data_IF_153291867872
#
_entry.id   IF_153291867872
#
_cell.length_a   1.000
_cell.length_b   1.000
_cell.length_c   1.000
_cell.angle_alpha   90.00
_cell.angle_beta   90.00
_cell.angle_gamma   90.00
#
_symmetry.space_group_name_H-M   'P 1'
#
loop_
_entity.id
_entity.type
_entity.pdbx_description
1 polymer ?
#
# COMPACT_ATOMS: atom_id res chain seq x y z
N UNK A 1 -6.96 -33.90 -28.96
CA UNK A 1 -7.79 -33.90 -27.75
C UNK A 1 -8.55 -31.92 -27.86
N UNK A 2 -9.32 -31.86 -27.80
CA UNK A 2 -9.75 -30.42 -27.81
C UNK A 2 -10.28 -30.23 -26.47
N UNK A 3 -9.15 -28.99 -25.84
CA UNK A 3 -9.04 -28.89 -24.42
C UNK A 3 -10.15 -27.85 -23.78
N UNK A 4 -10.99 -28.14 -22.99
CA UNK A 4 -12.42 -27.80 -22.83
C UNK A 4 -11.78 -26.28 -22.14
N UNK A 5 -12.48 -25.04 -22.67
CA UNK A 5 -12.03 -23.77 -22.28
C UNK A 5 -13.37 -23.80 -20.75
N UNK A 6 -13.07 -23.95 -19.66
CA UNK A 6 -13.54 -23.56 -18.55
C UNK A 6 -14.07 -22.00 -18.43
N UNK A 7 -15.30 -21.98 -17.97
CA UNK A 7 -16.41 -20.36 -17.43
C UNK A 7 -16.35 -19.83 -18.99
N UNK A 8 -16.39 -20.37 -19.94
CA UNK A 8 -16.82 -19.99 -21.48
C UNK A 8 -17.74 -18.35 -21.73
N UNK A 9 -18.97 -18.91 -20.70
CA UNK A 9 -19.58 -17.72 -20.48
C UNK A 9 -19.04 -16.68 -19.89
N UNK A 10 -17.90 -16.85 -18.78
CA UNK A 10 -17.52 -15.32 -17.42
C UNK A 10 -17.28 -14.40 -18.32
N UNK A 11 -16.59 -14.23 -19.98
CA UNK A 11 -16.43 -13.59 -20.49
C UNK A 11 -17.51 -12.51 -20.98
N UNK A 12 -18.65 -13.49 -21.34
CA UNK A 12 -19.79 -12.54 -22.01
C UNK A 12 -20.48 -11.76 -20.56
N UNK A 13 -20.08 -12.22 -19.70
CA UNK A 13 -21.24 -10.87 -18.38
C UNK A 13 -19.86 -9.73 -18.73
N UNK A 14 -20.82 -8.24 -18.19
CA UNK A 14 -20.75 -7.32 -17.97
C UNK A 14 -20.10 -6.93 -16.76
N UNK A 15 -20.76 -7.65 -15.86
CA UNK A 15 -20.25 -7.14 -14.29
C UNK A 15 -19.96 -8.60 -13.28
N UNK A 16 -18.58 -8.66 -12.80
CA UNK A 16 -18.47 -9.61 -12.01
C UNK A 16 -17.89 -9.36 -10.61
N UNK A 17 -18.40 -9.91 -9.71
CA UNK A 17 -17.91 -9.82 -8.18
C UNK A 17 -17.02 -10.61 -7.41
N UNK A 18 -16.00 -10.61 -6.52
CA UNK A 18 -15.37 -11.50 -6.34
C UNK A 18 -14.34 -10.71 -4.49
N UNK A 19 -13.54 -11.61 -4.28
CA UNK A 19 -12.75 -11.59 -3.52
C UNK A 19 -11.51 -11.12 -3.13
N UNK A 20 -10.81 -10.33 -2.95
CA UNK A 20 -9.30 -10.39 -2.81
C UNK A 20 -8.39 -10.35 -1.46
N UNK A 21 -7.54 -11.32 -1.29
CA UNK A 21 -6.72 -11.64 -0.29
C UNK A 21 -5.07 -10.61 -0.85
N UNK A 22 -4.69 -10.41 -0.38
CA UNK A 22 -3.14 -10.10 -0.04
C UNK A 22 -1.98 -9.90 0.98
N UNK A 23 -1.10 -10.38 0.80
CA UNK A 23 0.06 -9.65 1.44
C UNK A 23 0.86 -8.63 0.75
N UNK A 24 1.23 -7.80 1.91
CA UNK A 24 1.43 -6.37 1.60
C UNK A 24 3.00 -6.15 2.36
N UNK A 25 3.88 -4.86 1.77
CA UNK A 25 4.90 -5.07 2.55
C UNK A 25 4.95 -3.53 1.80
N UNK A 26 5.27 -2.69 2.90
CA UNK A 26 4.94 -1.36 3.18
C UNK A 26 6.41 -0.94 4.01
N UNK A 27 7.15 0.33 3.22
CA UNK A 27 8.01 1.59 4.12
C UNK A 27 7.28 2.97 3.67
N UNK A 28 8.20 3.93 4.26
CA UNK A 28 8.14 4.76 3.95
C UNK A 28 9.16 5.74 3.12
N UNK A 29 9.50 6.82 2.28
CA UNK A 29 10.00 6.74 1.42
C UNK A 29 9.91 8.58 2.46
N UNK A 30 11.52 9.00 2.31
CA UNK A 30 11.46 9.85 3.74
C UNK A 30 12.65 11.00 2.56
N UNK A 31 12.62 12.38 2.60
CA UNK A 31 13.72 13.10 2.22
C UNK A 31 14.13 14.18 3.01
N UNK A 32 15.08 14.30 3.79
CA UNK A 32 15.55 15.34 4.70
C UNK A 32 15.84 16.90 3.57
N UNK A 33 15.37 17.68 4.13
CA UNK A 33 15.86 19.20 4.32
C UNK A 33 17.51 19.23 3.99
N UNK A 34 18.09 19.85 2.97
CA UNK A 34 19.28 20.16 3.00
C UNK A 34 19.63 20.84 4.36
N UNK A 35 18.82 21.97 4.59
CA UNK A 35 18.82 23.40 5.40
C UNK A 35 18.39 22.92 6.75
N UNK A 36 18.49 21.73 7.41
CA UNK A 36 18.43 21.65 8.64
C UNK A 36 19.69 21.38 9.48
N UNK A 37 19.58 22.44 10.46
CA UNK A 37 20.71 23.00 11.81
C UNK A 37 20.85 21.71 12.22
N UNK A 38 20.13 20.64 12.27
CA UNK A 38 19.72 19.44 13.12
C UNK A 38 20.47 18.27 12.48
N UNK A 39 21.52 18.41 11.51
CA UNK A 39 22.43 17.39 10.52
C UNK A 39 23.59 16.68 11.71
N UNK A 40 24.10 17.54 12.40
CA UNK A 40 24.88 17.27 13.42
C UNK A 40 24.51 16.43 14.65
N UNK A 41 23.20 16.41 15.01
CA UNK A 41 22.98 15.23 15.78
C UNK A 41 22.23 14.62 15.21
N UNK A 42 21.54 14.61 14.23
CA UNK A 42 20.27 13.28 13.73
C UNK A 42 21.66 12.43 12.26
N UNK A 43 21.70 11.58 12.43
CA UNK A 43 22.45 10.53 11.58
C UNK A 43 21.75 9.86 10.59
N UNK A 44 20.19 9.88 10.61
CA UNK A 44 19.85 8.84 10.00
C UNK A 44 18.34 9.15 10.34
N UNK A 45 16.89 8.27 9.27
CA UNK A 45 16.02 7.73 9.59
C UNK A 45 15.93 6.65 8.63
N UNK A 46 15.66 5.39 9.28
CA UNK A 46 15.94 4.52 7.80
C UNK A 46 14.43 3.82 8.32
N UNK A 47 13.53 4.09 7.27
CA UNK A 47 12.23 3.04 7.52
C UNK A 47 12.17 1.40 6.14
N UNK A 48 12.06 0.30 7.40
CA UNK A 48 12.35 -0.84 7.00
C UNK A 48 10.47 -1.29 6.04
N UNK A 49 11.27 -2.51 5.12
CA UNK A 49 9.74 -2.66 4.57
C UNK A 49 9.01 -3.73 5.87
N UNK A 50 7.77 -3.47 5.77
CA UNK A 50 7.25 -3.88 7.06
C UNK A 50 6.02 -4.90 6.72
N UNK A 51 5.55 -6.26 7.00
CA UNK A 51 4.67 -6.97 6.43
C UNK A 51 3.17 -6.49 6.93
N UNK A 52 2.11 -6.22 5.92
CA UNK A 52 0.91 -6.16 6.54
C UNK A 52 -0.15 -7.14 5.31
N UNK A 53 -1.31 -6.75 5.85
CA UNK A 53 -2.26 -7.82 5.15
C UNK A 53 -3.70 -7.24 4.51
N UNK A 54 -4.13 -7.65 3.73
CA UNK A 54 -4.96 -6.64 2.43
C UNK A 54 -5.95 -7.64 2.79
N UNK A 55 -7.41 -7.21 2.58
CA UNK A 55 -8.65 -7.96 1.88
C UNK A 55 -9.61 -6.81 1.34
N UNK A 56 -10.16 -7.07 0.54
CA UNK A 56 -10.85 -6.27 -0.34
C UNK A 56 -12.13 -7.40 -0.83
N UNK A 57 -13.34 -6.39 -1.36
CA UNK A 57 -14.29 -7.17 -1.93
C UNK A 57 -13.91 -6.65 -3.78
N UNK A 58 -14.47 -7.37 -4.59
CA UNK A 58 -14.14 -7.06 -6.21
C UNK A 58 -15.60 -6.54 -6.62
N UNK A 59 -15.81 -5.64 -7.66
CA UNK A 59 -16.45 -5.09 -8.45
C UNK A 59 -15.75 -5.15 -9.57
N UNK A 60 -15.92 -5.81 -10.54
CA UNK A 60 -15.41 -5.66 -11.77
C UNK A 60 -16.26 -5.69 -13.20
N UNK A 61 -16.32 -4.21 -13.55
CA UNK A 61 -17.05 -4.33 -14.69
C UNK A 61 -16.31 -4.07 -15.99
N UNK A 62 -16.32 -4.95 -17.09
CA UNK A 62 -15.91 -5.16 -18.24
C UNK A 62 -16.26 -4.18 -19.27
N UNK A 63 -15.68 -2.96 -19.35
CA UNK A 63 -15.81 -1.68 -20.43
C UNK A 63 -15.91 -2.30 -21.78
N UNK A 64 -14.96 -2.50 -22.22
CA UNK A 64 -14.53 -3.14 -23.78
C UNK A 64 -13.65 -4.63 -23.46
N UNK A 65 -13.85 -5.52 -25.14
CA UNK A 65 -13.53 -6.63 -24.81
C UNK A 65 -11.95 -7.24 -24.38
N UNK A 66 -11.21 -6.07 -23.75
CA UNK A 66 -9.65 -6.50 -23.23
C UNK A 66 -9.35 -4.86 -21.96
N UNK A 67 -10.73 -4.34 -21.95
CA UNK A 67 -10.27 -3.44 -20.57
C UNK A 67 -11.75 -3.65 -19.85
N UNK A 68 -10.75 -3.42 -18.44
CA UNK A 68 -12.20 -3.81 -17.13
C UNK A 68 -11.63 -2.07 -16.34
N UNK A 69 -13.26 -2.12 -15.66
CA UNK A 69 -12.62 -0.90 -14.50
C UNK A 69 -13.27 -1.88 -13.26
N UNK A 70 -11.75 -1.52 -12.08
CA UNK A 70 -12.11 -2.57 -11.27
C UNK A 70 -12.75 -1.34 -9.74
N UNK A 71 -13.28 -1.82 -9.08
CA UNK A 71 -13.56 -1.26 -8.08
C UNK A 71 -12.88 -1.76 -6.94
N UNK A 72 -12.18 -1.96 -5.56
CA UNK A 72 -12.09 -3.11 -4.31
C UNK A 72 -11.92 -2.16 -3.14
N UNK A 73 -13.24 -1.90 -2.73
CA UNK A 73 -12.92 -1.72 -1.09
C UNK A 73 -12.64 -2.34 -0.84
N UNK A 74 -11.64 -2.16 0.63
CA UNK A 74 -11.01 -3.07 1.46
C UNK A 74 -10.34 -2.51 2.55
N UNK A 75 -9.93 -3.38 3.40
CA UNK A 75 -9.40 -2.80 4.64
C UNK A 75 -7.55 -3.37 4.53
N UNK A 76 -6.71 -2.83 5.00
CA UNK A 76 -5.35 -3.01 4.61
C UNK A 76 -4.90 -2.69 6.21
N UNK A 77 -4.07 -3.69 7.20
CA UNK A 77 -3.43 -3.69 7.86
C UNK A 77 -1.93 -3.89 7.98
N UNK A 78 -1.29 -2.44 8.20
CA UNK A 78 0.02 -2.57 7.81
C UNK A 78 1.13 -2.12 9.31
N UNK A 79 1.78 -2.60 9.36
CA UNK A 79 2.88 -2.53 10.20
C UNK A 79 4.03 -1.75 9.53
N UNK A 80 4.42 -0.71 10.71
CA UNK A 80 5.42 0.57 9.78
C UNK A 80 6.23 0.63 10.94
N UNK A 81 7.56 0.60 10.49
CA UNK A 81 8.77 0.44 11.98
C UNK A 81 9.82 1.66 11.42
N UNK A 82 9.85 2.83 12.10
CA UNK A 82 11.00 3.42 12.51
C UNK A 82 12.16 3.55 13.10
N UNK A 83 13.23 3.45 12.50
CA UNK A 83 14.18 3.45 13.17
C UNK A 83 14.95 4.82 13.12
N UNK A 84 15.16 4.92 14.39
CA UNK A 84 15.77 6.89 14.60
C UNK A 84 17.20 6.30 15.44
N UNK A 85 18.41 6.69 14.65
CA UNK A 85 19.69 6.67 14.50
C UNK A 85 20.12 7.59 15.43
N UNK A 86 20.58 8.15 16.46
CA UNK A 86 21.14 9.19 17.50
C UNK A 86 22.35 9.09 17.41
N UNK A 87 23.30 10.25 17.33
CA UNK A 87 24.66 10.17 17.76
C UNK A 87 25.05 11.34 18.68
N UNK A 88 25.19 10.84 20.08
CA UNK A 88 25.21 12.07 20.94
C UNK A 88 26.89 12.37 20.84
N UNK A 89 27.34 13.26 20.16
CA UNK A 89 28.56 13.70 20.04
C UNK A 89 29.39 14.56 21.00
N UNK A 90 28.36 14.54 21.86
CA UNK A 90 28.74 15.21 23.80
C UNK A 90 29.30 14.44 24.81
N UNK A 91 28.55 12.96 24.74
CA UNK A 91 29.27 11.98 26.09
C UNK A 91 29.59 10.78 25.18
N UNK A 92 31.51 10.52 25.78
CA UNK A 92 32.42 9.93 24.75
C UNK A 92 31.85 8.75 25.83
N UNK A 93 31.03 8.37 26.07
CA UNK A 93 30.57 6.70 27.12
C UNK A 93 29.36 6.07 27.09
N UNK A 94 28.16 6.16 25.70
CA UNK A 94 27.58 5.39 25.82
C UNK A 94 26.69 4.98 24.42
N UNK A 95 26.50 3.59 24.95
CA UNK A 95 26.06 2.94 23.32
C UNK A 95 24.76 4.14 22.25
N UNK A 96 24.87 3.64 20.89
CA UNK A 96 23.66 3.79 20.28
C UNK A 96 22.47 3.79 20.48
N UNK A 97 21.59 4.81 20.88
CA UNK A 97 20.27 4.10 20.66
C UNK A 97 19.44 4.09 19.86
N UNK A 98 19.12 2.96 19.27
CA UNK A 98 18.07 2.66 18.53
C UNK A 98 17.08 2.87 19.21
N UNK A 99 16.16 3.72 19.07
CA UNK A 99 14.74 4.07 19.34
C UNK A 99 13.75 3.33 17.84
N UNK A 100 13.45 2.49 18.07
CA UNK A 100 12.56 1.87 17.32
C UNK A 100 11.05 2.15 17.72
N UNK A 101 10.07 2.93 16.57
CA UNK A 101 8.55 2.79 16.83
C UNK A 101 7.84 2.16 16.02
N UNK A 102 7.48 1.55 16.03
CA UNK A 102 6.47 0.68 15.41
C UNK A 102 4.65 1.43 15.40
N UNK A 103 4.48 1.60 14.18
CA UNK A 103 3.49 2.02 13.68
C UNK A 103 2.82 1.35 12.97
N UNK A 104 1.48 0.78 13.79
CA UNK A 104 0.56 -0.15 13.36
C UNK A 104 -0.84 1.10 12.73
N UNK A 105 -0.86 0.62 11.76
CA UNK A 105 -2.08 1.39 10.79
C UNK A 105 -3.20 0.43 10.07
N UNK A 106 -4.13 0.71 10.45
CA UNK A 106 -5.56 0.00 9.56
C UNK A 106 -6.46 1.48 8.53
N UNK A 107 -5.74 0.84 7.21
CA UNK A 107 -6.48 1.79 6.61
C UNK A 107 -7.88 1.18 6.02
N UNK A 108 -8.95 1.83 5.94
CA UNK A 108 -9.70 1.22 4.55
C UNK A 108 -9.36 2.11 3.68
N UNK A 109 -9.44 1.14 2.09
CA UNK A 109 -8.93 1.48 1.14
C UNK A 109 -9.95 1.70 -0.23
N UNK A 110 -10.00 2.51 -1.37
CA UNK A 110 -11.09 2.28 -2.14
C UNK A 110 -9.99 2.65 -3.43
N UNK A 111 -9.83 1.18 -4.02
CA UNK A 111 -8.56 1.26 -5.46
C UNK A 111 -9.77 1.77 -6.64
N UNK A 112 -9.69 2.49 -7.38
CA UNK A 112 -9.75 1.87 -8.87
C UNK A 112 -8.90 1.80 -9.62
N UNK A 113 -9.34 0.81 -10.19
CA UNK A 113 -8.08 0.24 -10.89
C UNK A 113 -8.96 -0.05 -12.41
N UNK A 114 -7.66 0.47 -13.48
CA UNK A 114 -7.79 0.11 -14.74
C UNK A 114 -7.39 -1.22 -14.84
N UNK A 115 -7.84 -2.29 -15.86
CA UNK A 115 -7.58 -3.35 -16.06
C UNK A 115 -7.17 -3.77 -17.56
N UNK A 116 -5.62 -3.48 -18.24
CA UNK A 116 -5.97 -4.25 -19.84
C UNK A 116 -5.62 -5.43 -19.73
N UNK A 117 -6.38 -6.61 -20.56
CA UNK A 117 -6.38 -7.82 -20.61
C UNK A 117 -5.70 -8.37 -21.81
N UNK A 118 -5.15 -9.41 -21.74
CA UNK A 118 -4.37 -9.77 -23.08
C UNK A 118 -5.57 -11.03 -23.43
N UNK A 119 -5.31 -12.05 -24.76
CA UNK A 119 -6.52 -12.70 -25.39
C UNK A 119 -6.04 -13.71 -24.20
N UNK A 120 -7.45 -14.57 -24.26
CA UNK A 120 -7.07 -15.82 -23.66
C UNK A 120 -6.45 -16.68 -23.64
N UNK A 121 -5.60 -17.34 -23.59
CA UNK A 121 -4.97 -18.91 -23.68
C UNK A 121 -5.27 -19.87 -23.45
N UNK A 122 -6.32 -20.55 -24.13
CA UNK A 122 -7.32 -21.77 -22.83
C UNK A 122 -7.81 -21.29 -22.02
N UNK A 123 -6.77 -21.50 -20.80
CA UNK A 123 -7.66 -21.50 -19.60
C UNK A 123 -6.58 -20.49 -18.80
N UNK A 124 -6.12 -19.23 -19.04
CA UNK A 124 -5.05 -18.71 -18.47
C UNK A 124 -5.36 -17.26 -19.48
N UNK A 125 -4.77 -15.83 -18.55
CA UNK A 125 -4.75 -14.71 -19.54
C UNK A 125 -4.24 -13.53 -18.28
N UNK A 126 -3.08 -13.41 -19.01
CA UNK A 126 -1.98 -12.50 -18.57
C UNK A 126 -2.76 -11.25 -18.67
N UNK A 127 -2.50 -9.87 -17.54
CA UNK A 127 -3.18 -8.54 -17.74
C UNK A 127 -2.22 -7.61 -16.96
N UNK A 128 -2.15 -6.58 -16.86
CA UNK A 128 -1.46 -5.18 -16.43
C UNK A 128 -2.89 -4.62 -16.14
N UNK A 129 -2.62 -4.03 -14.92
CA UNK A 129 -3.27 -3.36 -13.96
C UNK A 129 -2.81 -1.85 -13.71
N UNK A 130 -3.22 -0.53 -13.66
CA UNK A 130 -2.97 0.30 -13.05
C UNK A 130 -3.91 1.80 -12.25
N UNK A 131 -3.98 2.17 -11.19
CA UNK A 131 -5.00 2.73 -11.09
C UNK A 131 -4.84 4.11 -9.64
N UNK A 132 -5.67 4.35 -9.10
CA UNK A 132 -5.51 5.33 -7.99
C UNK A 132 -6.25 4.96 -7.01
N UNK A 133 -5.92 4.71 -5.16
CA UNK A 133 -6.15 4.44 -4.22
C UNK A 133 -6.33 5.46 -3.32
N UNK A 134 -7.62 5.50 -2.63
CA UNK A 134 -7.41 6.48 -1.63
C UNK A 134 -8.19 5.72 -0.52
N UNK A 135 -7.48 6.21 0.62
CA UNK A 135 -6.97 5.46 1.44
C UNK A 135 -7.64 6.43 3.00
N UNK A 136 -7.51 5.89 3.97
CA UNK A 136 -7.99 6.32 5.18
C UNK A 136 -7.74 5.57 6.27
N UNK A 137 -7.09 6.65 7.19
CA UNK A 137 -5.75 5.69 8.25
C UNK A 137 -6.84 5.54 9.52
N UNK A 138 -7.50 4.73 9.74
CA UNK A 138 -8.61 4.57 10.84
C UNK A 138 -7.83 4.76 13.00
N UNK A 139 -6.40 4.28 12.83
CA UNK A 139 -5.43 4.28 13.80
C UNK A 139 -5.47 5.88 14.08
N UNK A 140 -5.36 6.42 13.16
CA UNK A 140 -5.06 8.25 13.38
C UNK A 140 -5.95 9.10 14.41
N UNK A 141 -6.91 8.23 14.23
CA UNK A 141 -7.96 8.80 15.19
C UNK A 141 -8.29 8.69 16.25
N UNK A 142 -7.44 7.24 16.86
CA UNK A 142 -6.81 7.21 18.01
C UNK A 142 -5.87 7.64 18.32
N UNK A 143 -5.09 7.98 18.02
CA UNK A 143 -4.10 8.88 17.95
C UNK A 143 -4.16 9.94 19.23
N UNK A 144 -5.09 10.89 18.05
CA UNK A 144 -5.62 12.25 19.01
C UNK A 144 -6.07 12.31 19.74
N UNK A 145 -6.46 11.13 20.53
CA UNK A 145 -7.16 11.05 21.59
C UNK A 145 -6.56 11.39 22.82
N UNK A 146 -5.30 10.32 23.30
CA UNK A 146 -4.56 10.54 23.96
C UNK A 146 -3.56 10.97 24.01
N UNK A 147 -3.65 12.64 24.92
CA UNK A 147 -2.76 13.93 24.98
C UNK A 147 -1.59 13.61 25.76
N UNK A 148 -1.67 12.29 26.31
CA UNK A 148 -0.51 11.68 27.18
C UNK A 148 1.09 11.78 27.04
N UNK A 149 2.15 12.63 26.84
CA UNK A 149 3.27 12.69 27.09
C UNK A 149 4.30 11.19 25.99
N UNK A 150 4.01 10.98 25.12
CA UNK A 150 4.81 10.72 24.15
C UNK A 150 4.86 11.49 22.72
N UNK A 151 6.04 12.13 21.93
CA UNK A 151 6.10 12.66 20.84
C UNK A 151 5.66 11.85 19.93
N UNK A 152 4.56 12.04 19.54
CA UNK A 152 3.67 11.31 18.26
C UNK A 152 3.78 12.07 17.25
N UNK A 153 4.65 11.15 16.02
CA UNK A 153 4.55 11.66 14.83
C UNK A 153 3.16 11.97 14.31
N UNK A 154 2.49 13.03 13.82
CA UNK A 154 1.16 13.09 13.27
C UNK A 154 1.36 13.24 12.26
N UNK A 155 0.51 11.57 11.52
CA UNK A 155 0.42 11.44 10.02
C UNK A 155 -0.81 12.24 9.25
N UNK A 156 -0.71 12.79 8.43
CA UNK A 156 -2.44 13.02 7.66
C UNK A 156 -3.09 11.57 7.49
N UNK A 157 -4.26 11.18 8.16
CA UNK A 157 -5.14 10.28 7.77
C UNK A 157 -5.53 10.23 6.52
N UNK A 158 -5.65 10.84 5.32
CA UNK A 158 -6.01 10.97 3.73
C UNK A 158 -4.82 10.18 3.28
N UNK A 159 -4.28 9.32 2.75
CA UNK A 159 -3.12 9.01 2.20
C UNK A 159 -4.05 8.51 0.02
N UNK A 160 -3.29 9.24 -0.65
CA UNK A 160 -3.68 8.78 -2.29
C UNK A 160 -2.58 8.30 -2.95
N UNK A 161 -2.56 7.12 -3.49
CA UNK A 161 -1.44 6.50 -3.70
C UNK A 161 -1.85 6.15 -5.57
N UNK A 162 -0.77 6.20 -6.35
CA UNK A 162 -1.15 5.01 -7.82
C UNK A 162 -0.40 3.73 -7.77
N UNK A 163 -1.25 3.28 -8.01
CA UNK A 163 -0.85 1.79 -8.63
C UNK A 163 -0.39 1.04 -9.51
N UNK A 164 0.24 0.33 -10.06
CA UNK A 164 0.66 -0.43 -11.57
C UNK A 164 0.96 -1.68 -10.89
N UNK A 165 0.76 -2.77 -11.87
CA UNK A 165 0.77 -4.11 -11.24
C UNK A 165 0.49 -5.03 -12.68
N UNK A 166 0.72 -6.57 -12.32
CA UNK A 166 0.89 -6.91 -13.35
C UNK A 166 0.58 -8.33 -12.51
N UNK A 167 -0.62 -9.41 -13.72
CA UNK A 167 -0.83 -10.34 -13.20
C UNK A 167 -1.07 -11.76 -14.32
N UNK A 168 -2.12 -12.35 -13.63
CA UNK A 168 -2.20 -13.76 -14.40
C UNK A 168 -3.56 -14.07 -13.98
N UNK A 169 -4.42 -14.54 -14.60
CA UNK A 169 -6.13 -14.75 -14.67
C UNK A 169 -5.91 -16.43 -14.83
N UNK A 170 -6.05 -17.14 -13.68
CA UNK A 170 -6.54 -18.91 -14.36
C UNK A 170 -7.89 -18.96 -14.02
N UNK A 171 -8.60 -19.50 -15.19
CA UNK A 171 -9.94 -19.78 -15.45
C UNK A 171 -10.37 -21.46 -14.90
N UNK A 172 -10.77 -21.42 -13.38
CA UNK A 172 -11.07 -22.81 -13.11
C UNK A 172 -12.53 -23.38 -13.59
N UNK A 173 -12.43 -24.10 -13.10
CA UNK A 173 -14.20 -25.16 -13.65
C UNK A 173 -15.24 -24.32 -13.29
N UNK A 174 -15.32 -23.76 -11.62
CA UNK A 174 -16.27 -22.66 -11.34
C UNK A 174 -16.16 -21.17 -10.63
N UNK A 175 -14.80 -21.31 -10.56
CA UNK A 175 -14.58 -19.15 -9.95
C UNK A 175 -12.83 -19.11 -11.16
N UNK A 176 -13.07 -17.70 -11.25
CA UNK A 176 -11.62 -17.17 -11.72
C UNK A 176 -10.72 -17.06 -10.54
N UNK A 177 -9.87 -17.73 -10.65
CA UNK A 177 -8.69 -17.28 -9.70
C UNK A 177 -7.35 -16.60 -10.81
N UNK A 178 -7.15 -15.42 -9.48
CA UNK A 178 -5.45 -14.87 -10.08
C UNK A 178 -5.04 -14.69 -9.40
N UNK A 179 -3.92 -14.24 -9.70
CA UNK A 179 -2.72 -14.19 -9.09
C UNK A 179 -2.06 -12.33 -9.67
N UNK A 180 -1.57 -11.79 -8.49
CA UNK A 180 -0.97 -10.40 -9.29
C UNK A 180 -0.22 -9.93 -8.01
N UNK A 181 0.47 -9.09 -8.76
CA UNK A 181 1.96 -8.34 -7.85
C UNK A 181 1.68 -6.35 -8.29
N UNK A 182 1.42 -6.17 -7.35
CA UNK A 182 1.25 -4.49 -7.67
C UNK A 182 2.22 -3.93 -6.67
N UNK A 183 2.79 -2.53 -7.13
CA UNK A 183 3.61 -1.60 -6.38
C UNK A 183 2.33 -0.14 -6.18
N UNK A 184 3.08 0.37 -5.08
CA UNK A 184 1.89 1.45 -5.00
C UNK A 184 2.70 2.84 -4.44
N UNK A 185 2.58 3.53 -4.75
CA UNK A 185 3.51 4.86 -4.93
C UNK A 185 2.61 6.21 -4.42
N UNK A 186 2.36 6.73 -3.16
CA UNK A 186 1.89 7.62 -2.58
C UNK A 186 2.09 9.03 -3.31
N UNK A 187 1.18 9.81 -3.26
CA UNK A 187 0.98 10.67 -4.19
C UNK A 187 1.51 12.13 -3.00
N UNK A 188 0.63 11.72 -2.15
CA UNK A 188 0.44 13.21 -1.29
C UNK A 188 1.60 12.72 -0.26
N UNK A 189 2.33 13.83 0.14
CA UNK A 189 2.80 14.67 1.90
C UNK A 189 2.07 13.52 3.17
N UNK A 190 2.51 12.98 3.46
CA UNK A 190 2.18 12.48 4.72
C UNK A 190 2.01 12.86 6.01
N UNK A 191 2.97 14.02 5.97
CA UNK A 191 4.06 14.58 6.84
C UNK A 191 3.27 15.80 7.30
N UNK A 192 2.55 15.99 8.78
CA UNK A 192 1.71 17.17 9.04
C UNK A 192 2.91 18.25 9.84
N UNK A 193 3.28 19.37 9.21
CA UNK A 193 3.98 20.45 10.21
C UNK A 193 3.85 20.83 11.17
N UNK A 194 4.28 20.32 12.33
CA UNK A 194 3.53 20.49 13.82
C UNK A 194 5.22 21.62 14.03
N UNK A 195 4.52 22.14 15.28
CA UNK A 195 6.01 23.71 15.51
C UNK A 195 7.03 22.32 16.26
N UNK A 196 6.46 21.05 16.15
CA UNK A 196 8.00 20.66 16.50
C UNK A 196 9.48 20.46 16.03
N UNK A 197 10.56 20.39 16.75
CA UNK A 197 12.29 20.33 16.21
C UNK A 197 12.25 19.06 15.28
N UNK A 198 11.16 17.92 15.06
CA UNK A 198 11.37 16.75 14.89
C UNK A 198 10.93 17.24 13.47
N UNK A 199 9.94 18.06 14.02
CA UNK A 199 8.64 18.22 12.30
C UNK A 199 9.23 19.35 11.05
N UNK A 200 9.94 19.87 11.88
CA UNK A 200 11.27 20.87 10.53
C UNK A 200 11.94 19.79 9.65
N UNK A 201 12.89 18.94 10.09
CA UNK A 201 13.87 18.17 9.86
C UNK A 201 13.59 16.98 8.09
N UNK A 202 12.35 16.73 7.95
CA UNK A 202 11.75 16.08 6.71
C UNK A 202 10.86 17.27 5.92
N UNK A 203 11.28 17.24 4.66
CA UNK A 203 10.81 17.37 3.50
C UNK A 203 9.53 17.24 2.79
N UNK A 204 9.51 15.92 2.76
CA UNK A 204 8.26 14.97 2.70
C UNK A 204 8.32 13.50 3.00
N UNK A 205 7.25 12.74 3.48
CA UNK A 205 7.10 11.34 3.94
C UNK A 205 6.26 11.07 2.54
N UNK A 206 6.34 10.20 2.23
CA UNK A 206 5.77 9.24 1.29
C UNK A 206 5.32 7.73 1.68
N UNK A 207 4.67 6.90 1.35
CA UNK A 207 4.61 5.73 1.22
C UNK A 207 5.26 5.11 0.05
N UNK A 208 5.74 3.86 -0.16
CA UNK A 208 5.78 2.63 -1.28
C UNK A 208 5.34 1.32 -0.73
N UNK A 209 4.17 0.92 -1.39
CA UNK A 209 4.35 -0.83 -1.09
C UNK A 209 4.11 -1.25 -2.17
N UNK A 210 4.60 -2.45 -1.88
CA UNK A 210 4.63 -3.62 -2.82
C UNK A 210 3.22 -4.74 -2.23
N UNK A 211 2.35 -4.88 -3.16
CA UNK A 211 1.32 -5.91 -2.87
C UNK A 211 1.42 -7.23 -3.46
N UNK A 212 1.27 -8.63 -3.21
CA UNK A 212 1.17 -9.55 -3.92
C UNK A 212 -0.38 -10.61 -3.33
N UNK A 213 -1.01 -10.24 -4.38
CA UNK A 213 -2.42 -10.82 -4.21
C UNK A 213 -2.95 -11.76 -4.62
N UNK A 214 -4.14 -12.78 -4.15
CA UNK A 214 -4.54 -13.54 -4.68
C UNK A 214 -5.91 -13.32 -5.30
N UNK A 215 -6.96 -13.39 -5.89
CA UNK A 215 -8.43 -12.77 -6.06
C UNK A 215 -9.07 -14.42 -7.06
N UNK A 216 -10.02 -14.22 -6.34
CA UNK A 216 -11.39 -15.04 -6.70
C UNK A 216 -12.71 -14.29 -7.12
N UNK A 217 -13.12 -14.70 -8.25
CA UNK A 217 -14.05 -14.29 -8.76
C UNK A 217 -15.09 -14.90 -9.57
N UNK A 218 -16.36 -14.90 -9.33
CA UNK A 218 -17.24 -16.01 -9.89
C UNK A 218 -18.83 -15.08 -10.39
#
# INVERSE_FOLDING_TARGET
MAQISNLSSFDGRLLHYGIQVGYTSSKFDLKFSENSKLRDTMQGVTSYYNAGFHIAVIGDLRIWKYFNLRLLPGVTIINRELSYSWEHAFFNAHPRVDTRRNVESVYGEIPLEFRYRAMRWKNFRPYVTGGITYGFDFSSLRKNKNNNDEAIVRLNPHEIHYTVGVGLDFFLKYVKFAIDIKAGFGIINLWVEDDDIYSRSADYLKSRTLMFSFTFEG
#
